data_IF_547683435037
#
_entry.id   IF_547683435037
#
_cell.length_a   1.000
_cell.length_b   1.000
_cell.length_c   1.000
_cell.angle_alpha   90.00
_cell.angle_beta   90.00
_cell.angle_gamma   90.00
#
_symmetry.space_group_name_H-M   'P 1'
#
loop_
_entity.id
_entity.type
_entity.pdbx_description
1 polymer ?
#
# COMPACT_ATOMS: atom_id res chain seq x y z
N UNK A 1 15.82 46.72 56.55
CA UNK A 1 16.15 45.76 57.11
C UNK A 1 15.13 44.13 57.28
N UNK A 2 14.98 43.40 57.49
CA UNK A 2 14.05 42.61 57.66
C UNK A 2 12.74 42.70 57.11
N UNK A 3 11.96 41.92 56.03
CA UNK A 3 11.76 39.70 56.32
C UNK A 3 11.07 39.82 56.97
N UNK A 4 10.32 38.41 56.22
CA UNK A 4 9.14 37.67 56.77
C UNK A 4 8.19 38.08 57.26
N UNK A 5 7.10 37.74 57.44
CA UNK A 5 6.41 36.06 56.69
C UNK A 5 4.65 36.27 56.16
N UNK A 6 4.01 34.94 55.77
CA UNK A 6 3.11 34.50 55.04
C UNK A 6 2.30 34.73 56.13
N UNK A 7 0.50 34.60 55.33
CA UNK A 7 0.15 33.67 54.93
C UNK A 7 -1.20 34.77 54.34
N UNK A 8 -2.34 34.39 53.75
CA UNK A 8 -3.09 32.91 53.50
C UNK A 8 -4.00 33.27 52.07
N UNK A 9 -4.30 31.88 51.12
CA UNK A 9 -5.68 31.58 51.16
C UNK A 9 -6.85 32.48 50.58
N UNK A 10 -7.60 32.05 49.60
CA UNK A 10 -8.03 31.82 48.15
C UNK A 10 -9.16 33.12 47.60
N UNK A 11 -8.82 33.33 46.35
CA UNK A 11 -8.70 32.41 45.28
C UNK A 11 -10.21 31.51 44.77
N UNK A 12 -10.94 32.25 44.36
CA UNK A 12 -12.11 31.30 43.93
C UNK A 12 -11.61 31.49 42.61
N UNK A 13 -11.15 30.51 41.46
CA UNK A 13 -11.28 30.77 40.42
C UNK A 13 -12.38 30.38 39.67
N UNK A 14 -12.44 30.78 38.60
CA UNK A 14 -13.43 30.65 37.42
C UNK A 14 -13.39 28.97 36.63
N UNK A 15 -13.70 28.28 37.11
CA UNK A 15 -13.11 26.49 36.80
C UNK A 15 -14.02 26.74 35.19
N UNK A 16 -13.55 27.17 34.24
CA UNK A 16 -14.09 26.41 32.98
C UNK A 16 -14.23 25.30 32.87
N UNK A 17 -15.82 24.97 32.41
CA UNK A 17 -16.13 24.02 32.05
C UNK A 17 -15.94 23.91 30.67
N UNK A 18 -14.71 22.60 30.45
CA UNK A 18 -14.03 22.41 29.56
C UNK A 18 -15.18 20.91 29.11
N UNK A 19 -15.79 20.78 28.00
CA UNK A 19 -16.48 19.88 27.91
C UNK A 19 -15.49 18.99 27.00
N UNK A 20 -14.22 17.99 27.75
CA UNK A 20 -13.66 17.60 26.64
C UNK A 20 -15.00 16.45 25.72
N UNK A 21 -14.49 16.85 24.21
CA UNK A 21 -15.78 15.81 23.02
C UNK A 21 -15.24 15.15 23.07
N UNK A 22 -15.47 14.13 24.11
CA UNK A 22 -14.65 12.45 23.72
C UNK A 22 -15.06 11.83 22.47
N UNK A 23 -13.75 11.15 21.60
CA UNK A 23 -13.95 11.22 20.73
C UNK A 23 -15.49 10.18 20.29
N UNK A 24 -15.78 9.73 18.84
CA UNK A 24 -16.48 8.80 18.45
C UNK A 24 -15.80 7.70 18.63
N UNK A 25 -14.94 7.39 18.64
CA UNK A 25 -14.55 5.66 19.31
C UNK A 25 -14.70 5.69 20.62
N UNK A 26 -14.50 6.52 21.62
CA UNK A 26 -14.42 5.95 22.67
C UNK A 26 -15.95 6.16 23.12
N UNK A 27 -16.81 6.94 22.57
CA UNK A 27 -18.30 6.78 22.69
C UNK A 27 -19.03 5.72 22.38
N UNK A 28 -18.07 4.94 20.98
CA UNK A 28 -18.97 3.52 20.46
C UNK A 28 -18.05 2.10 21.58
N UNK A 29 -17.04 2.42 22.53
CA UNK A 29 -16.03 1.22 23.25
C UNK A 29 -17.15 1.69 24.52
N UNK A 30 -17.30 2.79 24.89
CA UNK A 30 -18.26 2.80 26.17
C UNK A 30 -19.97 2.49 26.14
N UNK A 31 -20.28 2.62 24.91
CA UNK A 31 -21.92 1.64 23.97
C UNK A 31 -21.85 0.55 24.53
N UNK A 32 -20.38 0.02 23.44
CA UNK A 32 -19.99 -1.48 23.60
C UNK A 32 -20.06 -2.52 25.01
N UNK A 33 -19.07 -1.68 26.17
CA UNK A 33 -19.38 -2.39 27.13
C UNK A 33 -20.25 -1.76 28.07
N UNK A 34 -20.57 -0.92 28.10
CA UNK A 34 -22.74 -0.55 28.67
C UNK A 34 -23.76 -1.20 28.43
N UNK A 35 -23.70 -1.83 27.00
CA UNK A 35 -25.02 -2.60 26.52
C UNK A 35 -23.71 -4.31 26.79
N UNK A 36 -24.59 -4.98 27.31
CA UNK A 36 -24.04 -6.22 28.22
C UNK A 36 -23.06 -6.76 26.99
N UNK A 37 -21.66 -7.17 27.75
CA UNK A 37 -20.85 -7.65 26.58
C UNK A 37 -21.70 -9.01 25.83
N UNK A 38 -21.07 -9.13 24.70
CA UNK A 38 -22.17 -9.94 23.74
C UNK A 38 -21.62 -11.39 24.69
N UNK A 39 -22.78 -12.54 24.24
CA UNK A 39 -22.13 -13.73 25.44
C UNK A 39 -21.53 -14.28 24.95
N UNK A 40 -20.59 -14.52 25.69
CA UNK A 40 -19.22 -16.08 24.61
C UNK A 40 -19.42 -16.79 23.84
N UNK A 41 -20.94 -17.32 23.56
CA UNK A 41 -21.47 -18.52 22.60
C UNK A 41 -22.25 -17.95 22.07
N UNK A 42 -22.27 -16.56 21.86
CA UNK A 42 -23.31 -16.10 20.76
C UNK A 42 -22.91 -15.90 19.31
N UNK A 43 -23.67 -15.47 17.93
CA UNK A 43 -23.15 -15.28 16.99
C UNK A 43 -22.55 -14.07 16.66
N UNK A 44 -22.76 -13.31 17.41
CA UNK A 44 -21.82 -12.38 17.25
C UNK A 44 -20.60 -12.28 17.84
N UNK A 45 -20.33 -13.15 18.94
CA UNK A 45 -19.11 -13.55 19.40
C UNK A 45 -18.55 -14.31 18.73
N UNK A 46 -19.24 -15.56 17.76
CA UNK A 46 -18.40 -16.23 16.71
C UNK A 46 -17.75 -15.05 15.59
N UNK A 47 -18.63 -14.25 15.18
CA UNK A 47 -18.16 -13.56 14.12
C UNK A 47 -16.96 -12.62 14.42
N UNK A 48 -17.14 -11.83 15.87
CA UNK A 48 -15.83 -11.31 16.43
C UNK A 48 -14.44 -12.38 16.56
N UNK A 49 -15.22 -13.28 17.19
CA UNK A 49 -13.80 -14.77 17.00
C UNK A 49 -13.02 -14.60 15.50
N UNK A 50 -14.03 -14.84 14.67
CA UNK A 50 -14.02 -15.30 13.04
C UNK A 50 -12.94 -13.75 12.73
N UNK A 51 -13.16 -12.50 13.12
CA UNK A 51 -12.62 -11.43 12.37
C UNK A 51 -11.22 -11.46 13.11
N UNK A 52 -11.27 -11.45 14.53
CA UNK A 52 -10.13 -12.07 15.30
C UNK A 52 -9.29 -12.65 14.85
N UNK A 53 -9.22 -13.87 14.48
CA UNK A 53 -8.52 -14.99 13.40
C UNK A 53 -8.04 -14.82 12.61
N UNK A 54 -8.79 -13.50 12.21
CA UNK A 54 -8.17 -13.64 9.97
C UNK A 54 -7.63 -12.21 10.23
N UNK A 55 -7.36 -11.41 11.64
CA UNK A 55 -7.03 -10.28 12.15
C UNK A 55 -5.69 -10.98 12.35
N UNK A 56 -5.24 -11.89 13.33
CA UNK A 56 -4.35 -12.59 14.00
C UNK A 56 -3.56 -13.44 12.72
N UNK A 57 -4.25 -13.83 11.81
CA UNK A 57 -3.56 -14.37 10.61
C UNK A 57 -2.55 -13.23 9.49
N UNK A 58 -3.53 -12.17 9.17
CA UNK A 58 -2.90 -11.30 8.56
C UNK A 58 -1.43 -10.62 9.29
N UNK A 59 -1.50 -10.22 10.76
CA UNK A 59 -0.79 -10.00 11.28
C UNK A 59 0.66 -11.22 11.43
N UNK A 60 0.42 -12.79 11.31
CA UNK A 60 1.28 -13.50 11.25
C UNK A 60 1.91 -13.45 9.92
N UNK A 61 1.22 -13.40 8.81
CA UNK A 61 2.02 -13.44 7.29
C UNK A 61 2.58 -12.37 7.35
N UNK A 62 2.27 -10.68 7.63
CA UNK A 62 2.91 -9.92 7.64
C UNK A 62 3.83 -10.07 8.28
N UNK A 63 4.15 -10.49 9.63
CA UNK A 63 5.22 -10.53 9.97
C UNK A 63 6.35 -11.46 9.94
N UNK A 64 5.76 -12.34 8.76
CA UNK A 64 6.89 -13.85 8.17
C UNK A 64 7.56 -12.47 7.26
N UNK A 65 6.78 -11.54 6.24
CA UNK A 65 7.13 -10.72 5.51
C UNK A 65 8.33 -9.83 5.89
N UNK A 66 8.08 -8.91 7.30
CA UNK A 66 9.07 -8.29 7.77
C UNK A 66 10.52 -9.27 8.17
N UNK A 67 10.16 -10.47 8.86
CA UNK A 67 11.34 -11.37 9.40
C UNK A 67 11.87 -11.65 7.78
N UNK A 68 11.85 -11.45 6.45
CA UNK A 68 12.21 -12.07 5.86
C UNK A 68 12.74 -10.68 4.86
N UNK A 69 12.96 -9.24 5.34
CA UNK A 69 13.37 -8.18 5.52
C UNK A 69 12.95 -7.39 4.84
N UNK A 70 11.63 -7.51 4.30
CA UNK A 70 10.89 -6.19 4.32
C UNK A 70 10.50 -4.98 5.54
N UNK A 71 11.32 -3.89 5.23
CA UNK A 71 11.89 -2.80 5.76
C UNK A 71 10.24 -2.07 5.81
N UNK A 72 8.88 -2.28 5.49
CA UNK A 72 7.71 -1.77 5.78
C UNK A 72 6.65 -2.55 5.69
N UNK A 73 6.42 -3.55 6.54
CA UNK A 73 5.14 -4.26 6.39
C UNK A 73 3.87 -4.15 6.31
N UNK A 74 3.32 -2.73 6.38
CA UNK A 74 2.34 -2.03 6.20
C UNK A 74 1.89 -1.36 5.15
N UNK A 75 3.10 -1.15 4.50
CA UNK A 75 3.39 -0.02 2.93
C UNK A 75 2.25 -0.96 1.98
N UNK A 76 1.25 -0.77 1.67
CA UNK A 76 0.42 -1.49 0.64
C UNK A 76 1.10 -0.99 -0.70
N UNK A 77 2.00 -1.81 -1.16
CA UNK A 77 2.22 -1.60 -3.16
C UNK A 77 1.53 -1.27 -3.57
N UNK A 78 1.73 -0.02 -4.07
CA UNK A 78 0.58 0.63 -4.70
C UNK A 78 0.05 0.30 -6.01
N UNK A 79 1.01 -1.08 -6.38
CA UNK A 79 0.71 -2.03 -7.84
C UNK A 79 1.07 -3.23 -7.74
N UNK A 80 0.50 -3.38 -6.06
CA UNK A 80 0.51 -5.31 -5.78
C UNK A 80 -0.64 -6.01 -6.70
N UNK A 81 -2.13 -5.29 -6.89
CA UNK A 81 -2.92 -5.99 -7.70
C UNK A 81 -2.62 -6.11 -9.15
N UNK A 82 -1.72 -5.22 -9.72
CA UNK A 82 -1.40 -5.39 -11.03
C UNK A 82 -0.13 -6.12 -11.16
N UNK A 83 1.02 -6.27 -10.17
CA UNK A 83 2.20 -7.46 -10.23
C UNK A 83 1.53 -8.61 -9.97
N UNK A 84 0.34 -8.73 -8.92
CA UNK A 84 -0.30 -10.08 -9.23
C UNK A 84 -1.44 -10.83 -10.07
N UNK A 85 -1.23 -9.49 -10.89
CA UNK A 85 -2.35 -9.96 -12.24
C UNK A 85 -1.16 -10.14 -13.32
N UNK A 86 0.00 -9.87 -12.83
CA UNK A 86 1.00 -9.67 -14.49
C UNK A 86 1.78 -10.83 -14.03
N UNK A 87 2.09 -11.34 -12.80
CA UNK A 87 2.69 -12.85 -12.57
C UNK A 87 1.31 -13.72 -13.08
N UNK A 88 0.24 -13.79 -12.66
CA UNK A 88 -0.77 -14.54 -12.99
C UNK A 88 -0.87 -15.08 -14.64
N UNK A 89 -0.28 -13.68 -15.06
CA UNK A 89 -0.47 -13.65 -16.91
C UNK A 89 0.74 -14.71 -17.21
N UNK A 90 1.36 -14.57 -17.02
CA UNK A 90 3.06 -15.02 -16.66
C UNK A 90 2.44 -16.77 -16.82
N UNK A 91 2.53 -17.05 -15.54
CA UNK A 91 2.42 -18.33 -15.10
C UNK A 91 0.42 -18.83 -15.79
N UNK A 92 0.13 -18.29 -16.08
CA UNK A 92 -0.96 -18.70 -17.43
C UNK A 92 -1.04 -19.06 -18.61
N UNK A 93 0.11 -18.41 -19.51
CA UNK A 93 0.81 -18.53 -20.82
C UNK A 93 1.57 -19.41 -20.46
N UNK A 94 2.46 -19.88 -19.68
CA UNK A 94 3.60 -20.57 -19.37
C UNK A 94 3.36 -21.84 -19.00
N UNK A 95 2.04 -22.08 -18.92
CA UNK A 95 1.23 -23.45 -18.66
C UNK A 95 1.05 -24.46 -19.88
N UNK A 96 1.09 -25.96 -19.56
CA UNK A 96 1.42 -27.19 -20.77
C UNK A 96 -0.36 -27.23 -20.94
N UNK A 97 -0.84 -26.73 -19.90
CA UNK A 97 -2.26 -26.64 -20.20
C UNK A 97 -2.80 -25.70 -20.40
N UNK A 98 -3.56 -25.65 -21.74
CA UNK A 98 -3.86 -24.38 -22.93
C UNK A 98 -5.31 -23.89 -21.88
N UNK A 99 -6.12 -24.37 -21.39
CA UNK A 99 -7.22 -24.47 -20.93
C UNK A 99 -7.13 -23.19 -19.39
N UNK A 100 -5.82 -23.05 -18.80
CA UNK A 100 -5.58 -22.86 -17.83
C UNK A 100 -5.38 -21.03 -18.12
N UNK A 101 -4.72 -20.57 -19.19
CA UNK A 101 -4.70 -19.36 -20.61
C UNK A 101 -6.06 -18.89 -20.43
N UNK A 102 -6.66 -19.77 -20.90
CA UNK A 102 -8.53 -19.39 -21.80
C UNK A 102 -9.40 -18.91 -20.07
N UNK A 103 -9.36 -19.61 -19.18
CA UNK A 103 -10.05 -19.51 -17.92
C UNK A 103 -9.34 -18.07 -17.11
N UNK A 104 -8.37 -17.81 -17.31
CA UNK A 104 -7.76 -16.52 -16.92
C UNK A 104 -7.91 -15.25 -17.59
N UNK A 105 -8.68 -15.89 -19.31
CA UNK A 105 -9.04 -14.85 -19.48
C UNK A 105 -10.72 -14.64 -19.66
N UNK A 106 -11.34 -15.70 -19.33
CA UNK A 106 -12.75 -15.60 -19.21
C UNK A 106 -12.85 -14.82 -17.68
N UNK A 107 -11.99 -15.35 -16.94
CA UNK A 107 -12.24 -14.86 -14.86
C UNK A 107 -11.64 -12.76 -15.71
N UNK A 108 -10.83 -13.14 -16.46
CA UNK A 108 -10.19 -11.21 -16.28
C UNK A 108 -11.53 -10.65 -16.86
N UNK A 109 -12.61 -11.79 -17.92
CA UNK A 109 -13.18 -10.43 -19.07
C UNK A 109 -15.21 -10.92 -18.11
N UNK A 110 -14.99 -11.22 -17.24
CA UNK A 110 -16.12 -11.09 -15.67
C UNK A 110 -15.48 -9.88 -14.70
N UNK A 111 -14.25 -9.65 -14.84
CA UNK A 111 -13.88 -8.69 -13.67
C UNK A 111 -13.56 -7.47 -14.23
N UNK A 112 -13.07 -7.16 -15.41
CA UNK A 112 -12.81 -5.95 -15.93
C UNK A 112 -13.67 -5.28 -16.54
N UNK A 113 -14.34 -3.46 -16.71
CA UNK A 113 -15.25 -3.42 -17.57
C UNK A 113 -14.35 -2.19 -19.12
N UNK A 114 -14.84 -1.87 -19.62
CA UNK A 114 -14.44 -0.80 -20.71
C UNK A 114 -13.65 1.03 -20.04
N UNK A 115 -14.33 1.41 -19.35
CA UNK A 115 -13.11 2.13 -18.29
C UNK A 115 -11.88 1.70 -17.37
N UNK A 116 -11.70 0.68 -16.82
CA UNK A 116 -10.56 -0.71 -16.36
C UNK A 116 -9.58 -0.51 -17.42
N UNK A 117 -10.37 -1.28 -18.58
CA UNK A 117 -9.20 -1.43 -19.55
C UNK A 117 -8.44 -0.30 -20.48
N UNK A 118 -9.83 1.05 -20.46
CA UNK A 118 -8.98 2.35 -21.00
C UNK A 118 -8.16 2.45 -19.66
N UNK A 119 -7.85 2.40 -18.48
CA UNK A 119 -7.20 2.89 -17.29
C UNK A 119 -6.01 2.56 -17.35
N UNK A 120 -6.00 1.02 -17.55
CA UNK A 120 -4.79 0.18 -17.45
C UNK A 120 -3.94 0.25 -18.57
N UNK A 121 -4.45 0.58 -20.03
CA UNK A 121 -3.92 1.51 -21.21
C UNK A 121 -3.77 2.46 -21.14
N UNK A 122 -4.29 3.55 -20.77
CA UNK A 122 -3.49 4.42 -20.03
C UNK A 122 -2.14 4.62 -19.07
N UNK A 123 -2.49 4.14 -18.22
CA UNK A 123 -1.16 3.20 -17.20
C UNK A 123 0.11 3.26 -17.96
N UNK A 124 0.31 1.94 -19.07
CA UNK A 124 0.83 1.01 -19.63
C UNK A 124 1.32 1.92 -20.51
N UNK A 125 0.71 2.74 -21.34
CA UNK A 125 0.88 3.95 -22.45
C UNK A 125 2.29 5.35 -21.27
N UNK A 126 1.47 5.85 -20.30
CA UNK A 126 2.80 6.39 -19.20
C UNK A 126 3.62 5.53 -18.69
N UNK A 127 4.09 5.06 -18.43
CA UNK A 127 4.92 3.66 -17.79
C UNK A 127 5.97 3.83 -18.85
N UNK A 128 5.65 3.61 -19.79
CA UNK A 128 6.21 3.45 -21.64
C UNK A 128 6.84 4.82 -21.80
N UNK A 129 6.14 5.76 -21.33
CA UNK A 129 6.29 7.67 -21.72
C UNK A 129 7.87 7.72 -20.79
N UNK A 130 7.70 7.25 -19.27
CA UNK A 130 8.55 7.55 -18.11
C UNK A 130 9.52 7.01 -18.28
N UNK A 131 9.47 5.17 -19.17
CA UNK A 131 10.96 4.38 -19.34
C UNK A 131 12.43 5.51 -19.11
N UNK A 132 12.27 6.08 -20.14
CA UNK A 132 13.29 7.24 -20.40
C UNK A 132 14.21 7.24 -18.84
N UNK A 133 13.21 8.29 -17.94
CA UNK A 133 13.67 9.08 -17.06
C UNK A 133 13.44 7.52 -15.88
N UNK A 134 13.01 6.51 -15.87
CA UNK A 134 13.30 5.38 -14.72
C UNK A 134 14.42 4.71 -15.38
N UNK A 135 14.87 4.26 -16.24
CA UNK A 135 15.84 3.70 -16.97
C UNK A 135 17.24 4.30 -16.60
N UNK A 136 17.27 5.81 -16.49
CA UNK A 136 18.60 6.66 -16.07
C UNK A 136 18.62 6.68 -14.93
N UNK A 137 17.76 7.01 -14.12
CA UNK A 137 17.66 7.05 -12.97
C UNK A 137 18.03 5.63 -12.27
N UNK A 138 17.69 4.16 -13.08
CA UNK A 138 18.78 3.20 -12.80
C UNK A 138 19.58 3.14 -12.97
N UNK A 139 20.33 3.89 -14.04
CA UNK A 139 21.99 3.32 -14.58
C UNK A 139 22.41 4.37 -13.05
N UNK A 140 22.04 5.54 -12.92
CA UNK A 140 22.72 6.41 -12.30
C UNK A 140 22.87 5.65 -10.52
N UNK A 141 22.10 5.01 -9.79
CA UNK A 141 21.92 4.48 -9.18
C UNK A 141 22.96 2.66 -9.11
N UNK A 142 23.55 2.20 -10.52
CA UNK A 142 24.45 1.54 -10.74
C UNK A 142 24.31 0.42 -11.40
N UNK A 143 22.68 0.22 -11.52
CA UNK A 143 22.02 -1.42 -11.67
C UNK A 143 22.17 -1.02 -13.23
N UNK A 144 22.33 -2.45 -14.23
CA UNK A 144 23.30 -2.62 -15.49
C UNK A 144 22.20 -2.52 -16.07
N UNK A 145 22.31 -1.88 -17.91
CA UNK A 145 21.20 -2.22 -18.66
C UNK A 145 20.44 -3.88 -18.73
N UNK A 146 21.22 -4.78 -18.51
CA UNK A 146 20.81 -5.92 -18.68
C UNK A 146 20.00 -6.38 -17.94
N UNK A 147 20.30 -6.03 -16.25
CA UNK A 147 19.19 -5.88 -15.42
C UNK A 147 18.08 -5.37 -15.30
N UNK A 148 18.02 -4.71 -15.90
CA UNK A 148 17.14 -2.87 -16.34
C UNK A 148 16.19 -3.58 -17.10
N UNK A 149 16.46 -3.93 -18.15
CA UNK A 149 15.84 -5.00 -18.87
C UNK A 149 15.39 -6.14 -18.48
N UNK A 150 15.88 -6.85 -17.46
CA UNK A 150 15.08 -8.01 -16.66
C UNK A 150 14.11 -7.63 -16.22
N UNK A 151 14.33 -6.69 -15.39
CA UNK A 151 13.22 -6.04 -14.04
C UNK A 151 12.16 -5.25 -14.74
N UNK A 152 11.83 -5.21 -16.42
CA UNK A 152 11.46 -4.10 -17.39
C UNK A 152 10.33 -4.77 -18.14
N UNK A 153 10.97 -6.04 -18.76
CA UNK A 153 10.32 -6.92 -19.50
C UNK A 153 10.67 -6.46 -21.09
N UNK A 154 11.47 -5.12 -21.36
CA UNK A 154 12.17 -4.69 -22.03
C UNK A 154 13.66 -5.38 -22.76
N UNK A 155 14.07 -5.20 -24.29
CA UNK A 155 15.43 -5.90 -24.31
C UNK A 155 16.22 -4.76 -23.84
N UNK A 156 17.66 -5.23 -23.59
CA UNK A 156 18.83 -4.76 -23.14
C UNK A 156 19.59 -3.31 -24.27
N UNK A 157 18.65 -3.60 -25.62
CA UNK A 157 19.23 -2.80 -26.02
C UNK A 157 17.99 -1.67 -26.42
N UNK A 158 16.87 -1.75 -26.15
CA UNK A 158 15.96 -0.84 -26.29
C UNK A 158 16.08 -0.31 -24.50
N UNK A 159 16.60 -0.17 -24.11
CA UNK A 159 16.76 0.08 -22.60
C UNK A 159 18.22 1.32 -22.59
N UNK A 160 19.09 0.63 -23.46
CA UNK A 160 20.29 1.55 -23.75
C UNK A 160 19.82 2.82 -24.94
N UNK A 161 18.53 2.41 -25.73
CA UNK A 161 18.17 3.54 -26.54
C UNK A 161 17.43 4.45 -25.53
N UNK A 162 16.45 3.91 -24.63
CA UNK A 162 15.84 5.20 -23.60
C UNK A 162 16.77 5.70 -22.98
N UNK A 163 17.70 5.49 -22.50
CA UNK A 163 19.28 5.88 -21.47
C UNK A 163 19.83 6.87 -22.46
N UNK A 164 20.06 6.07 -24.12
CA UNK A 164 20.56 7.62 -24.51
C UNK A 164 19.81 8.97 -24.96
N UNK A 165 18.19 8.86 -25.24
CA UNK A 165 16.67 9.37 -25.71
C UNK A 165 16.73 10.33 -24.42
N UNK A 166 16.79 10.09 -23.07
CA UNK A 166 16.76 10.95 -22.22
C UNK A 166 17.70 11.82 -21.79
N UNK A 167 19.25 11.61 -21.91
CA UNK A 167 20.49 11.92 -22.00
C UNK A 167 20.21 12.97 -22.63
N UNK A 168 20.07 12.68 -24.11
CA UNK A 168 20.00 13.82 -24.88
C UNK A 168 18.83 15.02 -24.69
N UNK A 169 17.83 14.63 -24.16
CA UNK A 169 16.45 15.45 -23.92
C UNK A 169 16.78 16.08 -22.57
N UNK A 170 17.84 15.56 -21.91
CA UNK A 170 18.61 16.47 -20.49
C UNK A 170 19.35 17.82 -20.89
N UNK A 171 20.32 17.13 -21.75
CA UNK A 171 21.07 17.76 -22.89
C UNK A 171 20.55 19.00 -23.39
N UNK A 172 19.73 18.78 -23.63
CA UNK A 172 19.25 20.10 -24.84
C UNK A 172 18.25 20.77 -23.78
N UNK A 173 17.58 20.38 -23.21
CA UNK A 173 16.93 21.42 -21.97
C UNK A 173 18.20 22.25 -21.05
N UNK A 174 19.13 21.72 -21.16
CA UNK A 174 19.87 22.65 -20.27
C UNK A 174 20.91 23.80 -21.19
N UNK A 175 20.26 24.28 -22.61
CA UNK A 175 21.13 25.31 -23.12
C UNK A 175 19.95 26.63 -23.82
#
# INVERSE_FOLDING_TARGET
MSNEQRSHEDDQGVESAVVERRSPFERIAEDLNRRDAPPANGPASALVTEMCMLLGRYERETAARAVQGDAKPYDVDPYSDILDLAVQFEHARENEDPTVLERFLDDLAGDLDLADVRSLRMAAVAAAEAMGRIALAAREKGMSPDRIAAESGYTASRIAQFIREEKQRRGDSAK
#
